data_IF_041637754038
#
_entry.id   IF_041637754038
#
_cell.length_a   1.000
_cell.length_b   1.000
_cell.length_c   1.000
_cell.angle_alpha   90.00
_cell.angle_beta   90.00
_cell.angle_gamma   90.00
#
_symmetry.space_group_name_H-M   'P 1'
#
loop_
_entity.id
_entity.type
_entity.pdbx_description
1 polymer ?
#
# COMPACT_ATOMS: atom_id res chain seq x y z
N UNK A 1 -32.48 -19.78 2.54
CA UNK A 1 -31.60 -18.33 1.35
C UNK A 1 -30.46 -18.91 1.41
N UNK A 2 -30.17 -18.98 -0.09
CA UNK A 2 -29.25 -20.30 -0.99
C UNK A 2 -27.76 -19.55 -0.20
N UNK A 3 -27.35 -19.39 0.32
CA UNK A 3 -25.77 -19.16 0.51
C UNK A 3 -25.17 -19.20 -0.89
N UNK A 4 -25.19 -18.34 -1.92
CA UNK A 4 -24.31 -18.46 -2.97
C UNK A 4 -23.39 -17.86 -2.83
N UNK A 5 -22.26 -18.80 -2.37
CA UNK A 5 -20.64 -18.88 -1.96
C UNK A 5 -20.14 -17.57 -3.41
N UNK A 6 -19.85 -16.38 -3.35
CA UNK A 6 -19.17 -15.53 -4.42
C UNK A 6 -18.29 -16.29 -4.30
N UNK A 7 -17.80 -16.93 -4.99
CA UNK A 7 -16.22 -17.31 -5.51
C UNK A 7 -15.54 -16.52 -6.42
N UNK A 8 -15.07 -15.63 -5.99
CA UNK A 8 -14.21 -14.75 -6.11
C UNK A 8 -13.41 -15.45 -7.72
N UNK A 9 -13.10 -15.21 -8.10
CA UNK A 9 -12.48 -15.64 -9.97
C UNK A 9 -10.71 -14.85 -9.45
N UNK A 10 -10.32 -16.20 -10.53
CA UNK A 10 -8.51 -15.97 -10.45
C UNK A 10 -8.57 -14.25 -11.21
N UNK A 11 -9.32 -14.46 -12.11
CA UNK A 11 -9.24 -12.73 -12.84
C UNK A 11 -9.42 -11.38 -11.84
N UNK A 12 -10.75 -11.84 -10.92
CA UNK A 12 -10.81 -10.56 -10.24
C UNK A 12 -9.61 -10.72 -9.10
N UNK A 13 -8.67 -11.66 -8.35
CA UNK A 13 -7.90 -11.49 -7.36
C UNK A 13 -6.75 -10.85 -8.43
N UNK A 14 -6.49 -11.58 -9.49
CA UNK A 14 -5.11 -10.89 -10.53
C UNK A 14 -5.19 -9.22 -10.83
N UNK A 15 -6.42 -8.78 -10.76
CA UNK A 15 -7.11 -7.54 -11.10
C UNK A 15 -6.78 -6.67 -9.99
N UNK A 16 -7.08 -7.14 -8.48
CA UNK A 16 -7.46 -6.55 -7.27
C UNK A 16 -5.60 -6.42 -6.92
N UNK A 17 -5.06 -7.55 -7.39
CA UNK A 17 -3.39 -7.35 -7.05
C UNK A 17 -2.68 -6.06 -8.01
N UNK A 18 -3.48 -6.29 -9.16
CA UNK A 18 -2.43 -4.96 -10.41
C UNK A 18 -2.94 -3.90 -9.75
N UNK A 19 -4.59 -3.15 -9.51
CA UNK A 19 -4.74 -2.27 -8.92
C UNK A 19 -4.12 -1.80 -7.89
N UNK A 20 -3.79 -2.65 -6.68
CA UNK A 20 -2.78 -2.51 -4.92
C UNK A 20 -1.01 -2.19 -5.14
N UNK A 21 -1.10 -2.80 -6.78
CA UNK A 21 0.54 -2.49 -7.60
C UNK A 21 0.15 -0.98 -7.86
N UNK A 22 -0.70 -0.27 -8.29
CA UNK A 22 -0.65 0.80 -9.01
C UNK A 22 -0.54 1.61 -7.78
N UNK A 23 -1.45 1.54 -6.70
CA UNK A 23 -1.87 1.96 -5.40
C UNK A 23 -0.56 2.70 -4.77
N UNK A 24 0.23 1.29 -4.61
CA UNK A 24 1.45 0.93 -4.23
C UNK A 24 2.90 2.11 -4.73
N UNK A 25 2.65 1.90 -6.20
CA UNK A 25 3.92 2.83 -6.78
C UNK A 25 3.39 4.52 -6.71
N UNK A 26 1.94 4.87 -6.80
CA UNK A 26 1.66 5.98 -6.44
C UNK A 26 2.32 6.56 -5.44
N UNK A 27 2.33 5.80 -3.95
CA UNK A 27 2.46 6.10 -3.01
C UNK A 27 4.02 5.96 -2.41
N UNK A 28 4.56 5.09 -3.42
CA UNK A 28 6.49 4.94 -3.10
C UNK A 28 6.64 6.65 -3.67
N UNK A 29 5.90 6.87 -4.96
CA UNK A 29 6.34 8.44 -5.62
C UNK A 29 5.79 9.32 -4.80
N UNK A 30 4.91 9.48 -4.14
CA UNK A 30 4.30 10.84 -3.14
C UNK A 30 5.40 10.71 -2.15
N UNK A 31 5.85 9.35 -1.03
CA UNK A 31 6.26 9.84 0.13
C UNK A 31 7.95 10.06 -0.82
N UNK A 32 9.05 9.50 -1.65
CA UNK A 32 9.70 10.24 -2.66
C UNK A 32 9.90 11.51 -2.70
N UNK A 33 8.78 11.96 -3.31
CA UNK A 33 8.31 13.16 -4.07
C UNK A 33 9.01 14.19 -2.45
N UNK A 34 7.76 13.99 -1.51
CA UNK A 34 7.88 14.57 -0.43
C UNK A 34 9.36 14.12 0.48
N UNK A 35 9.94 13.38 0.36
CA UNK A 35 11.16 13.39 0.88
C UNK A 35 12.40 14.46 0.38
N UNK A 36 11.72 14.29 -0.77
CA UNK A 36 12.97 15.12 -2.03
C UNK A 36 12.53 16.59 -1.91
N UNK A 37 11.47 16.98 -1.52
CA UNK A 37 11.08 18.35 -0.67
C UNK A 37 11.64 18.24 0.21
N UNK A 38 11.47 18.09 1.07
CA UNK A 38 11.95 18.26 2.68
C UNK A 38 13.35 18.41 2.60
N UNK A 39 14.54 17.40 1.48
CA UNK A 39 16.16 17.33 1.44
C UNK A 39 16.25 19.25 0.69
N UNK A 40 15.33 19.46 -0.15
CA UNK A 40 15.89 21.04 -1.14
C UNK A 40 15.31 22.27 0.12
N UNK A 41 14.31 22.44 0.98
CA UNK A 41 14.11 23.04 1.64
C UNK A 41 15.12 23.15 3.27
N UNK A 42 15.73 22.43 3.39
CA UNK A 42 16.41 21.60 4.86
C UNK A 42 15.92 21.16 5.89
N UNK A 43 16.72 21.17 6.49
CA UNK A 43 16.04 20.90 8.01
C UNK A 43 15.38 22.02 9.33
N UNK A 44 15.93 22.85 8.65
CA UNK A 44 15.22 24.43 9.53
C UNK A 44 14.06 24.96 8.51
N UNK A 45 12.86 23.61 8.28
CA UNK A 45 11.45 23.81 7.52
C UNK A 45 10.66 24.31 8.66
N UNK A 46 10.19 25.70 8.80
CA UNK A 46 9.11 25.58 9.65
C UNK A 46 7.91 26.24 8.78
N UNK A 47 6.50 26.43 9.99
CA UNK A 47 5.27 27.05 10.02
C UNK A 47 4.79 26.39 8.97
N UNK A 48 3.37 26.71 8.63
CA UNK A 48 1.89 26.39 8.46
C UNK A 48 2.43 25.50 7.14
N UNK A 49 3.54 25.85 6.10
CA UNK A 49 3.84 24.72 4.87
C UNK A 49 4.31 23.68 5.38
N UNK A 50 5.48 23.64 6.28
CA UNK A 50 6.35 22.35 6.86
C UNK A 50 5.15 21.56 7.86
N UNK A 51 4.01 21.88 8.28
CA UNK A 51 3.22 21.35 9.41
C UNK A 51 2.28 20.83 8.07
N UNK A 52 2.05 21.38 7.15
CA UNK A 52 1.03 20.32 6.27
C UNK A 52 2.08 19.40 5.16
N UNK A 53 3.16 19.19 5.02
CA UNK A 53 3.90 18.79 4.96
C UNK A 53 4.09 17.32 5.62
N UNK A 54 4.22 17.55 6.55
CA UNK A 54 4.70 16.74 7.26
C UNK A 54 3.17 15.66 7.67
N UNK A 55 1.69 16.30 7.60
CA UNK A 55 0.67 16.10 7.82
C UNK A 55 0.78 14.90 6.71
N UNK A 56 1.16 15.05 5.05
CA UNK A 56 0.40 14.79 3.75
C UNK A 56 1.77 13.28 4.02
N UNK A 57 3.00 13.57 4.77
CA UNK A 57 3.92 12.39 4.48
C UNK A 57 3.35 11.15 5.41
N UNK A 58 2.68 11.65 6.59
CA UNK A 58 2.27 10.82 7.89
C UNK A 58 0.83 10.04 6.96
N UNK A 59 -0.06 10.76 6.48
CA UNK A 59 -1.37 10.41 6.07
C UNK A 59 -0.78 8.86 4.57
N UNK A 60 0.38 10.00 3.73
CA UNK A 60 0.72 8.80 2.70
C UNK A 60 0.90 7.61 3.31
N UNK A 61 1.74 7.34 4.42
CA UNK A 61 2.21 6.06 5.08
C UNK A 61 0.88 5.47 6.04
N UNK A 62 -0.12 5.95 6.31
CA UNK A 62 -1.17 5.75 6.47
C UNK A 62 -1.75 5.09 5.98
N UNK A 63 -2.04 5.56 4.33
CA UNK A 63 -2.39 5.12 3.37
C UNK A 63 -1.93 3.35 2.86
N UNK A 64 -0.99 3.44 2.84
CA UNK A 64 0.02 2.52 2.41
C UNK A 64 -0.09 1.06 3.86
N UNK A 65 -0.37 1.95 5.05
CA UNK A 65 -0.99 0.61 5.79
C UNK A 65 -2.08 0.08 5.92
N UNK A 66 -3.44 0.86 5.39
CA UNK A 66 -4.39 0.58 5.07
C UNK A 66 -4.60 -0.29 3.91
N UNK A 67 -3.43 -0.01 2.68
CA UNK A 67 -3.66 -1.12 1.88
C UNK A 67 -3.06 -2.37 1.47
N UNK A 68 -1.78 -1.82 2.33
CA UNK A 68 -1.44 -3.59 3.18
C UNK A 68 -2.57 -4.28 3.93
N UNK A 69 -3.60 -4.02 4.27
CA UNK A 69 -4.66 -4.62 4.49
C UNK A 69 -5.69 -5.18 3.77
N UNK A 70 -5.46 -4.77 2.79
CA UNK A 70 -6.37 -5.30 1.49
C UNK A 70 -5.60 -6.78 0.83
N UNK A 71 -4.16 -6.83 1.23
CA UNK A 71 -3.49 -7.74 0.50
C UNK A 71 -3.62 -8.72 1.59
N UNK A 72 -3.75 -8.36 2.85
CA UNK A 72 -4.08 -9.33 3.65
C UNK A 72 -5.64 -9.98 3.14
N UNK A 73 -6.52 -9.44 3.27
CA UNK A 73 -7.35 -9.81 2.34
C UNK A 73 -7.46 -11.02 0.84
N UNK A 74 -7.01 -10.99 0.23
CA UNK A 74 -6.48 -11.45 -0.87
C UNK A 74 -5.63 -12.31 -0.54
N UNK A 75 -4.50 -12.83 0.38
CA UNK A 75 -4.23 -13.64 1.20
C UNK A 75 -5.41 -14.88 1.75
N UNK A 76 -5.94 -14.23 2.36
CA UNK A 76 -7.46 -15.18 2.79
C UNK A 76 -7.99 -15.58 1.72
N UNK A 77 -8.42 -14.72 0.87
CA UNK A 77 -9.37 -15.43 -0.07
C UNK A 77 -8.46 -16.73 -0.99
N UNK A 78 -7.26 -16.43 -1.21
CA UNK A 78 -6.75 -17.15 -1.18
C UNK A 78 -6.60 -18.96 -1.10
N UNK A 79 -6.34 -18.95 0.16
CA UNK A 79 -5.95 -19.67 1.36
C UNK A 79 -7.43 -20.45 1.04
N UNK A 80 -8.66 -19.96 1.72
CA UNK A 80 -9.78 -20.48 1.69
C UNK A 80 -10.11 -20.82 0.07
N UNK A 81 -9.40 -20.98 -0.85
CA UNK A 81 -9.68 -21.38 -1.95
C UNK A 81 -8.79 -23.04 -2.19
N UNK A 82 -7.68 -22.99 -1.33
CA UNK A 82 -6.59 -24.09 -1.09
C UNK A 82 -5.74 -24.13 -2.20
N UNK A 83 -5.60 -22.81 -2.59
CA UNK A 83 -4.37 -22.63 -3.22
C UNK A 83 -3.26 -21.73 -2.81
N UNK A 84 -2.07 -21.55 -3.12
CA UNK A 84 -0.57 -20.84 -2.88
C UNK A 84 -0.66 -19.44 -3.20
N UNK A 85 -0.04 -18.71 -2.12
CA UNK A 85 0.12 -17.63 -2.62
C UNK A 85 1.11 -17.39 -4.05
N UNK A 86 0.77 -16.57 -5.02
CA UNK A 86 1.53 -16.14 -6.13
C UNK A 86 3.01 -15.10 -5.57
N UNK A 87 3.94 -15.64 -6.19
CA UNK A 87 5.44 -14.45 -6.14
C UNK A 87 4.76 -13.25 -6.14
N UNK A 88 4.21 -12.78 -7.07
CA UNK A 88 3.67 -10.96 -7.24
C UNK A 88 3.20 -10.77 -6.17
N UNK A 89 2.14 -11.28 -5.60
CA UNK A 89 1.37 -11.22 -4.14
C UNK A 89 2.99 -11.02 -2.91
N UNK A 90 3.36 -12.18 -2.70
CA UNK A 90 4.89 -11.71 -1.52
C UNK A 90 5.58 -10.86 -1.80
N UNK A 91 5.95 -10.04 -3.29
CA UNK A 91 6.66 -9.16 -3.24
C UNK A 91 6.26 -8.05 -2.96
N UNK A 92 4.77 -7.83 -3.16
CA UNK A 92 3.81 -6.96 -3.13
C UNK A 92 3.48 -6.43 -1.33
N UNK A 93 3.81 -7.31 -0.85
CA UNK A 93 3.51 -7.75 1.02
C UNK A 93 5.17 -7.01 1.47
N UNK A 94 6.30 -7.33 0.69
CA UNK A 94 7.53 -7.11 0.84
C UNK A 94 7.68 -5.24 0.74
N UNK A 95 7.38 -5.22 -0.49
CA UNK A 95 7.39 -3.76 -0.71
C UNK A 95 6.16 -2.58 0.50
N UNK A 96 5.01 -3.23 0.48
CA UNK A 96 4.52 -2.04 1.51
C UNK A 96 5.12 -2.44 2.67
N UNK A 97 5.24 -3.68 3.50
CA UNK A 97 6.30 -3.48 4.66
C UNK A 97 7.57 -2.51 4.84
N UNK A 98 8.29 -2.55 3.83
CA UNK A 98 9.54 -1.58 3.49
C UNK A 98 8.90 0.08 3.23
N UNK A 99 8.01 0.32 2.91
CA UNK A 99 7.34 1.49 2.67
C UNK A 99 6.93 2.36 4.52
N UNK A 100 6.23 1.25 4.90
CA UNK A 100 5.79 1.62 6.69
C UNK A 100 6.98 1.40 7.31
N UNK A 101 8.09 0.78 7.21
CA UNK A 101 9.54 0.84 7.73
C UNK A 101 10.37 2.08 8.20
N UNK A 102 10.14 2.94 6.59
CA UNK A 102 10.68 4.06 6.40
C UNK A 102 9.86 5.37 7.08
N UNK A 103 8.70 4.51 7.72
CA UNK A 103 8.11 5.84 8.79
C UNK A 103 7.82 5.98 9.79
N UNK A 104 8.65 4.94 10.51
CA UNK A 104 9.15 4.66 12.21
C UNK A 104 10.16 5.53 11.74
#
# INVERSE_FOLDING_TARGET
MSDEKRSVSDQELSDLLQDLEEMLRYLEETVAGLDQLAKTVGDDWKGPAATAHKKLQRDAYRDAARIRQMLLHVEDATKRRGESLGERYLELLHRFQSLQRSSD
#
